data_IF_229381673139
#
_entry.id   IF_229381673139
#
_cell.length_a   1.000
_cell.length_b   1.000
_cell.length_c   1.000
_cell.angle_alpha   90.00
_cell.angle_beta   90.00
_cell.angle_gamma   90.00
#
_symmetry.space_group_name_H-M   'P 1'
#
loop_
_entity.id
_entity.type
_entity.pdbx_description
1 polymer ?
#
# COMPACT_ATOMS: atom_id res chain seq x y z
N UNK A 1 3.51 -27.07 -29.09
CA UNK A 1 3.63 -26.00 -27.58
C UNK A 1 2.89 -25.08 -27.47
N UNK A 2 1.89 -24.72 -27.10
CA UNK A 2 0.74 -23.58 -26.81
C UNK A 2 1.96 -22.71 -26.08
N UNK A 3 1.61 -21.77 -25.31
CA UNK A 3 2.12 -21.16 -24.47
C UNK A 3 0.62 -19.80 -24.17
N UNK A 4 0.39 -20.99 -23.84
CA UNK A 4 -0.78 -19.88 -22.58
C UNK A 4 -0.53 -18.78 -21.51
N UNK A 5 0.14 -18.34 -21.99
CA UNK A 5 0.46 -16.90 -21.25
C UNK A 5 -0.38 -15.91 -20.92
N UNK A 6 -2.05 -16.42 -20.97
CA UNK A 6 -3.00 -15.56 -20.43
C UNK A 6 -3.28 -16.12 -18.90
N UNK A 7 -2.29 -15.73 -18.16
CA UNK A 7 -2.83 -15.96 -17.03
C UNK A 7 -3.60 -14.85 -16.30
N UNK A 8 -4.95 -15.13 -16.45
CA UNK A 8 -6.24 -13.96 -16.18
C UNK A 8 -6.06 -13.74 -14.99
N UNK A 9 -4.92 -12.54 -14.56
CA UNK A 9 -5.03 -11.74 -13.52
C UNK A 9 -5.83 -11.68 -13.18
N UNK A 10 -6.03 -12.26 -11.48
CA UNK A 10 -7.53 -11.81 -11.09
C UNK A 10 -7.90 -10.38 -10.75
N UNK A 11 -8.82 -9.98 -11.21
CA UNK A 11 -9.72 -8.56 -10.64
C UNK A 11 -9.31 -7.77 -9.98
N UNK A 12 -8.40 -8.00 -8.70
CA UNK A 12 -7.74 -7.44 -7.94
C UNK A 12 -6.64 -7.44 -8.17
N UNK A 13 -5.55 -7.96 -9.10
CA UNK A 13 -4.17 -7.96 -9.14
C UNK A 13 -4.08 -6.14 -9.21
N UNK A 14 -4.16 -5.71 -10.35
CA UNK A 14 -4.09 -4.64 -10.55
C UNK A 14 -4.02 -3.30 -9.10
N UNK A 15 -5.11 -3.60 -8.41
CA UNK A 15 -5.59 -2.62 -7.10
C UNK A 15 -4.23 -3.26 -6.10
N UNK A 16 -4.05 -4.48 -6.00
CA UNK A 16 -3.13 -5.02 -5.18
C UNK A 16 -1.60 -4.43 -5.44
N UNK A 17 -0.98 -4.57 -6.71
CA UNK A 17 0.04 -3.52 -7.46
C UNK A 17 -0.32 -2.19 -6.52
N UNK A 18 -1.43 -1.54 -6.59
CA UNK A 18 -1.34 -0.02 -6.68
C UNK A 18 -0.64 0.55 -5.08
N UNK A 19 -1.39 -0.69 -3.78
CA UNK A 19 -1.24 -0.64 -3.03
C UNK A 19 0.10 -0.57 -2.11
N UNK A 20 0.46 -1.79 -2.83
CA UNK A 20 1.97 -2.43 -2.50
C UNK A 20 2.78 -1.07 -3.27
N UNK A 21 2.45 -0.81 -4.41
CA UNK A 21 3.17 0.61 -4.66
C UNK A 21 3.31 2.08 -3.81
N UNK A 22 1.70 2.32 -3.37
CA UNK A 22 2.11 3.30 -2.23
C UNK A 22 2.80 3.02 -0.78
N UNK A 23 2.44 2.16 -0.26
CA UNK A 23 3.06 1.26 0.87
C UNK A 23 4.70 1.64 0.74
N UNK A 24 5.58 1.29 -0.16
CA UNK A 24 6.44 1.17 -0.95
C UNK A 24 7.03 2.34 -0.71
N UNK A 25 6.13 3.54 -1.14
CA UNK A 25 6.60 4.97 -0.77
C UNK A 25 6.48 5.79 -0.04
N UNK A 26 5.29 5.13 1.11
CA UNK A 26 5.10 5.81 2.53
C UNK A 26 5.78 5.21 3.18
N UNK A 27 6.53 4.52 3.26
CA UNK A 27 7.88 3.37 3.86
C UNK A 27 8.89 4.16 4.08
N UNK A 28 9.33 4.42 2.87
CA UNK A 28 10.86 5.62 2.54
C UNK A 28 10.20 6.92 3.39
N UNK A 29 9.25 7.44 3.17
CA UNK A 29 9.29 8.79 3.03
C UNK A 29 8.74 9.02 4.40
N UNK A 30 8.41 8.11 5.64
CA UNK A 30 7.50 7.90 6.80
C UNK A 30 7.83 6.81 8.02
N UNK A 31 9.26 6.27 7.09
CA UNK A 31 9.46 5.32 8.32
C UNK A 31 9.96 6.23 9.68
N UNK A 32 9.68 5.41 10.59
CA UNK A 32 9.70 5.76 12.27
C UNK A 32 8.80 7.22 12.35
N UNK A 33 7.78 7.66 11.32
CA UNK A 33 7.34 8.62 12.14
C UNK A 33 5.70 8.00 12.75
N UNK A 34 5.16 8.22 13.57
CA UNK A 34 4.06 8.20 14.52
C UNK A 34 2.89 7.46 13.73
N UNK A 35 2.26 5.86 14.21
CA UNK A 35 1.13 5.54 13.49
C UNK A 35 -0.21 6.43 12.59
N UNK A 36 -0.40 7.50 13.77
CA UNK A 36 -1.49 8.36 12.80
C UNK A 36 -1.12 8.98 11.98
N UNK A 37 0.05 9.41 11.55
CA UNK A 37 0.60 10.36 10.43
C UNK A 37 0.60 9.46 9.44
N UNK A 38 1.32 8.32 9.72
CA UNK A 38 1.46 7.60 8.55
C UNK A 38 0.01 6.65 7.88
N UNK A 39 -0.48 6.14 8.87
CA UNK A 39 -2.28 6.33 8.01
C UNK A 39 -2.81 7.34 7.69
N UNK A 40 -2.84 8.71 8.20
CA UNK A 40 -3.62 9.99 7.61
C UNK A 40 -2.35 9.77 6.01
N UNK A 41 -1.29 9.89 5.69
CA UNK A 41 -0.33 9.98 4.33
C UNK A 41 -0.80 8.66 3.94
N UNK A 42 -0.78 7.61 3.99
CA UNK A 42 -1.33 6.37 3.53
C UNK A 42 -2.75 6.59 2.68
N UNK A 43 -3.82 6.65 3.78
CA UNK A 43 -4.98 7.42 3.16
C UNK A 43 -5.39 7.69 1.92
N UNK A 44 -4.46 9.17 2.37
CA UNK A 44 -4.72 10.30 1.33
C UNK A 44 -4.02 9.77 0.17
N UNK A 45 -3.18 9.30 -0.20
CA UNK A 45 -2.32 9.02 -1.23
C UNK A 45 -3.28 7.35 -1.97
N UNK A 46 -3.95 6.45 -1.88
CA UNK A 46 -4.60 5.33 -1.90
C UNK A 46 -5.52 5.99 -2.31
N UNK A 47 -6.29 6.99 -1.69
CA UNK A 47 -7.47 7.56 -2.24
C UNK A 47 -7.68 8.45 -3.30
N UNK A 48 -6.27 8.88 -3.73
CA UNK A 48 -5.64 9.65 -4.80
C UNK A 48 -5.57 9.45 -6.14
N UNK A 49 -5.33 7.68 -5.99
CA UNK A 49 -4.88 6.70 -7.21
C UNK A 49 -6.54 6.25 -7.65
N UNK A 50 -7.05 6.37 -6.51
CA UNK A 50 -8.93 5.62 -6.98
C UNK A 50 -8.17 4.15 -5.55
N UNK A 51 -7.88 4.05 -5.38
CA UNK A 51 -7.99 2.64 -4.41
C UNK A 51 -8.04 2.63 -3.04
N UNK A 52 -9.27 2.20 -2.05
CA UNK A 52 -10.06 2.61 -1.67
C UNK A 52 -9.90 1.22 -0.62
N UNK A 53 -8.92 1.31 0.58
CA UNK A 53 -8.68 0.30 1.21
C UNK A 53 -9.62 0.42 2.37
N UNK A 54 -9.58 -0.86 3.37
CA UNK A 54 -10.69 -0.79 4.31
C UNK A 54 -9.77 -0.14 5.55
N UNK A 55 -10.61 0.43 6.37
CA UNK A 55 -9.60 0.98 7.65
C UNK A 55 -8.67 0.18 9.12
N UNK A 56 -8.87 -1.11 8.68
CA UNK A 56 -8.05 -2.36 8.79
C UNK A 56 -6.90 -2.37 8.21
N UNK A 57 -7.03 -2.33 7.01
CA UNK A 57 -5.88 -2.62 6.07
C UNK A 57 -4.96 -1.21 6.49
N UNK A 58 -5.50 -0.15 6.27
CA UNK A 58 -4.30 1.29 6.68
C UNK A 58 -3.66 1.12 7.42
N UNK A 59 -4.86 0.68 9.19
CA UNK A 59 -3.97 0.75 10.42
C UNK A 59 -2.99 -0.79 10.36
N UNK A 60 -2.43 -1.47 9.92
CA UNK A 60 -2.20 -2.51 9.59
C UNK A 60 -0.84 -1.98 8.80
N UNK A 61 -0.94 -1.76 7.86
CA UNK A 61 0.22 -0.89 7.00
C UNK A 61 0.82 -0.04 7.72
N UNK A 62 0.11 1.18 8.33
CA UNK A 62 0.51 1.98 9.13
C UNK A 62 1.29 1.59 10.70
N UNK A 63 1.33 0.74 10.93
CA UNK A 63 1.54 0.49 12.23
C UNK A 63 3.20 -0.97 11.67
N UNK A 64 3.18 -1.85 10.46
CA UNK A 64 4.13 -1.93 9.79
C UNK A 64 5.51 -0.60 9.58
N UNK A 65 4.80 0.80 9.07
CA UNK A 65 5.55 1.27 8.62
C UNK A 65 6.15 1.93 9.80
N UNK A 66 5.65 2.57 10.58
CA UNK A 66 6.16 3.00 11.95
C UNK A 66 6.70 2.29 12.89
N UNK A 67 6.80 1.07 12.41
CA UNK A 67 8.18 0.19 13.50
C UNK A 67 9.03 0.14 12.47
N UNK A 68 9.12 0.95 11.35
CA UNK A 68 10.87 0.74 10.32
C UNK A 68 11.60 1.57 11.07
N UNK A 69 12.75 1.50 10.97
CA UNK A 69 13.86 2.44 11.71
C UNK A 69 13.83 3.47 10.40
N UNK A 70 13.66 5.10 11.30
CA UNK A 70 13.34 6.19 10.31
C UNK A 70 14.57 6.53 9.35
N UNK A 71 14.61 7.22 8.87
CA UNK A 71 15.69 8.11 7.62
C UNK A 71 17.07 8.32 8.70
#
# INVERSE_FOLDING_TARGET
MTFDAATSRAPGWQAAQRVQYVVAQVAVACAGHPKSEVAEVLAQRLNGIGVNPTRREIERYAQAIAELPGP
#
